data_IF_491650523767
#
_entry.id   IF_491650523767
#
_cell.length_a   1.000
_cell.length_b   1.000
_cell.length_c   1.000
_cell.angle_alpha   90.00
_cell.angle_beta   90.00
_cell.angle_gamma   90.00
#
_symmetry.space_group_name_H-M   'P 1'
#
loop_
_entity.id
_entity.type
_entity.pdbx_description
1 polymer ?
#
# COMPACT_ATOMS: atom_id res chain seq x y z
N UNK A 1 -13.66 -2.95 -6.58
CA UNK A 1 -12.25 -2.74 -6.78
C UNK A 1 -11.60 -4.35 -6.55
N UNK A 2 -11.24 -4.77 -8.02
CA UNK A 2 -10.31 -6.18 -7.73
C UNK A 2 -8.26 -5.81 -6.96
N UNK A 3 -8.56 -7.38 -6.44
CA UNK A 3 -7.06 -7.31 -6.18
C UNK A 3 -6.07 -6.21 -7.12
N UNK A 4 -6.03 -6.59 -8.13
CA UNK A 4 -5.08 -6.16 -8.92
C UNK A 4 -5.12 -4.94 -9.72
N UNK A 5 -6.69 -4.30 -9.15
CA UNK A 5 -6.85 -2.93 -9.29
C UNK A 5 -6.35 -1.86 -8.43
N UNK A 6 -6.22 -2.51 -6.82
CA UNK A 6 -5.88 -2.02 -5.75
C UNK A 6 -4.18 -1.76 -5.53
N UNK A 7 -3.51 -3.33 -6.32
CA UNK A 7 -2.32 -3.26 -6.28
C UNK A 7 -1.58 -1.97 -7.25
N UNK A 8 -2.71 -1.76 -8.48
CA UNK A 8 -1.72 -1.09 -9.49
C UNK A 8 -1.99 0.82 -8.35
N UNK A 9 -3.55 0.47 -7.98
CA UNK A 9 -3.66 1.67 -7.46
C UNK A 9 -2.33 2.19 -5.89
N UNK A 10 -2.38 1.41 -5.52
CA UNK A 10 -1.10 1.43 -4.07
C UNK A 10 0.43 1.72 -5.03
N UNK A 11 0.82 0.95 -6.13
CA UNK A 11 1.83 1.48 -6.98
C UNK A 11 2.17 2.61 -7.81
N UNK A 12 0.96 3.19 -7.86
CA UNK A 12 0.66 4.27 -8.71
C UNK A 12 0.70 5.72 -7.14
N UNK A 13 0.27 5.33 -6.00
CA UNK A 13 0.31 6.47 -5.06
C UNK A 13 1.61 6.28 -4.62
N UNK A 14 2.41 5.12 -4.41
CA UNK A 14 4.07 4.66 -4.01
C UNK A 14 5.03 5.72 -5.57
N UNK A 15 5.11 6.01 -6.75
CA UNK A 15 5.58 6.55 -7.66
C UNK A 15 4.66 8.21 -7.66
N UNK A 16 3.94 8.65 -6.97
CA UNK A 16 3.10 10.02 -7.07
C UNK A 16 3.81 10.06 -5.93
N UNK A 17 4.34 9.76 -5.00
CA UNK A 17 5.15 10.04 -3.57
C UNK A 17 6.57 9.79 -3.57
N UNK A 18 7.16 9.31 -4.72
CA UNK A 18 8.40 9.59 -4.85
C UNK A 18 8.93 8.22 -4.20
N UNK A 19 8.68 7.14 -4.48
CA UNK A 19 8.77 5.98 -4.29
C UNK A 19 8.33 5.60 -3.00
N UNK A 20 7.79 6.15 -2.23
CA UNK A 20 7.19 6.44 -0.36
C UNK A 20 5.34 6.55 -0.58
N UNK A 21 5.30 5.54 -0.21
CA UNK A 21 3.95 6.14 0.60
C UNK A 21 3.26 5.33 2.18
N UNK A 22 2.90 6.62 2.77
CA UNK A 22 2.62 6.19 4.08
C UNK A 22 1.21 6.07 4.29
N UNK A 23 0.63 4.79 5.59
CA UNK A 23 -0.24 4.01 5.68
C UNK A 23 -1.46 5.87 5.86
N UNK A 24 -1.42 6.77 6.29
CA UNK A 24 -2.13 7.79 5.99
C UNK A 24 -2.63 8.36 5.27
N UNK A 25 -1.52 8.24 3.80
CA UNK A 25 -2.25 8.51 2.30
C UNK A 25 -2.88 7.66 1.88
N UNK A 26 -2.58 6.11 2.36
CA UNK A 26 -3.58 5.15 1.20
C UNK A 26 -4.70 4.97 1.89
N UNK A 27 -5.16 5.07 3.82
CA UNK A 27 -6.12 5.34 4.58
C UNK A 27 -7.06 7.05 3.55
N UNK A 28 -6.87 7.81 3.21
CA UNK A 28 -7.50 9.16 2.75
C UNK A 28 -7.18 8.65 1.30
N UNK A 29 -6.94 7.84 0.51
CA UNK A 29 -7.61 6.95 -1.05
C UNK A 29 -8.79 6.89 -0.77
N UNK A 30 -10.18 7.45 -1.64
CA UNK A 30 -11.50 7.37 -1.60
C UNK A 30 -11.48 5.60 -2.25
N UNK A 31 -10.46 5.53 -3.02
CA UNK A 31 -10.94 4.46 -3.48
C UNK A 31 -10.53 3.40 -3.08
N UNK A 32 -9.56 2.91 -2.54
CA UNK A 32 -8.81 1.91 -1.12
C UNK A 32 -9.64 2.14 -0.02
N UNK A 33 -10.28 3.14 0.21
CA UNK A 33 -10.82 3.24 1.86
C UNK A 33 -12.29 2.04 1.59
N UNK A 34 -12.60 2.35 0.33
CA UNK A 34 -13.94 1.68 0.30
C UNK A 34 -14.25 0.29 0.18
N UNK A 35 -12.83 -0.25 -0.24
CA UNK A 35 -12.33 -1.31 -0.30
C UNK A 35 -11.45 -2.01 0.36
N UNK A 36 -11.35 -1.89 1.86
CA UNK A 36 -10.20 -1.70 2.85
C UNK A 36 -9.91 -3.65 2.59
N UNK A 37 -10.61 -4.65 3.02
CA UNK A 37 -10.21 -5.87 2.40
C UNK A 37 -9.50 -6.50 1.60
N UNK A 38 -9.97 -5.68 0.09
CA UNK A 38 -9.39 -5.90 -1.07
C UNK A 38 -7.78 -5.37 -1.31
N UNK A 39 -7.51 -4.08 -0.56
CA UNK A 39 -6.59 -3.00 -0.42
C UNK A 39 -5.59 -3.79 0.50
N UNK A 40 -5.90 -4.36 1.68
CA UNK A 40 -5.32 -4.84 2.61
C UNK A 40 -4.84 -6.54 2.04
N UNK A 41 -5.09 -6.83 1.23
CA UNK A 41 -5.27 -8.05 0.75
C UNK A 41 -4.10 -7.84 -0.56
N UNK A 42 -4.31 -6.72 -1.42
CA UNK A 42 -3.07 -6.34 -2.11
C UNK A 42 -2.15 -5.69 -1.77
N UNK A 43 -2.06 -4.96 -0.38
CA UNK A 43 -0.59 -4.66 0.34
C UNK A 43 -0.12 -5.81 0.29
N UNK A 44 -0.53 -7.25 1.28
CA UNK A 44 -0.09 -8.21 1.38
C UNK A 44 0.68 -8.86 0.12
N UNK A 45 0.03 -9.05 -0.96
CA UNK A 45 1.04 -9.69 -2.26
C UNK A 45 2.27 -8.36 -2.64
N UNK A 46 1.79 -6.94 -2.51
CA UNK A 46 2.66 -6.31 -3.01
C UNK A 46 4.03 -6.13 -1.97
N UNK A 47 3.79 -6.26 -0.80
CA UNK A 47 5.20 -6.92 0.63
C UNK A 47 5.87 -8.01 0.02
N UNK A 48 5.48 -9.09 -0.61
CA UNK A 48 6.48 -10.25 -0.90
C UNK A 48 6.75 -9.94 -2.42
N UNK A 49 6.86 -9.20 -3.14
CA UNK A 49 7.22 -8.80 -4.35
C UNK A 49 8.44 -7.92 -3.86
N UNK A 50 9.88 -8.73 -5.14
CA UNK A 50 11.66 -8.12 -5.50
C UNK A 50 10.64 -6.65 -5.36
N UNK A 51 12.05 -5.72 -4.57
CA UNK A 51 11.57 -4.50 -4.32
C UNK A 51 10.74 -3.55 -3.85
N UNK A 52 10.02 -4.01 -3.35
CA UNK A 52 9.16 -3.85 -2.51
C UNK A 52 9.61 -3.59 -0.51
N UNK A 53 9.53 -2.52 0.08
CA UNK A 53 9.51 -2.65 1.61
C UNK A 53 8.39 -2.26 2.15
N UNK A 54 8.40 -2.87 3.25
CA UNK A 54 6.34 -2.89 3.85
C UNK A 54 7.02 -2.52 5.31
N UNK A 55 6.37 -1.54 6.13
CA UNK A 55 6.74 -1.22 7.33
C UNK A 55 6.00 -1.91 8.45
N UNK A 56 6.38 -2.60 9.43
CA UNK A 56 4.89 -2.91 10.28
C UNK A 56 4.38 -1.58 10.96
N UNK A 57 3.30 -2.27 11.10
CA UNK A 57 2.00 -1.50 11.71
C UNK A 57 2.19 -2.05 13.41
N UNK A 58 2.18 -0.54 13.60
CA UNK A 58 2.09 -0.50 14.92
C UNK A 58 1.05 0.16 16.21
N UNK A 59 0.15 0.71 15.35
CA UNK A 59 -1.31 1.44 15.43
C UNK A 59 -2.44 0.25 15.18
N UNK A 60 -2.97 -0.70 15.98
CA UNK A 60 -3.81 -1.69 16.39
C UNK A 60 -5.30 -1.19 14.83
N UNK A 61 -5.44 0.41 15.23
CA UNK A 61 -6.26 0.59 15.19
C UNK A 61 -6.41 1.36 13.14
N UNK A 62 -5.21 1.21 12.63
CA UNK A 62 -5.42 1.60 11.35
C UNK A 62 -6.09 -0.08 10.74
N UNK A 63 -7.02 0.58 9.39
CA UNK A 63 -7.14 -0.82 8.69
C UNK A 63 -6.47 -1.30 7.70
N UNK A 64 -5.46 -0.78 7.23
CA UNK A 64 -4.38 -0.67 5.89
C UNK A 64 -3.41 -1.34 7.08
N UNK A 65 -2.91 -3.21 6.54
CA UNK A 65 -1.99 -4.19 7.36
C UNK A 65 -0.74 -3.16 7.73
N UNK A 66 -0.11 -1.84 6.97
CA UNK A 66 1.85 -1.71 7.25
C UNK A 66 1.69 -0.31 7.38
N UNK A 67 2.73 -0.09 8.25
CA UNK A 67 2.63 1.44 8.68
C UNK A 67 3.06 2.49 7.20
N UNK A 68 3.70 2.08 6.04
CA UNK A 68 4.05 2.38 5.32
C UNK A 68 4.37 1.40 3.87
N UNK A 69 4.84 1.24 2.54
CA UNK A 69 5.39 0.69 1.55
C UNK A 69 6.37 1.72 0.86
N UNK A 70 6.70 1.09 0.37
CA UNK A 70 8.45 1.98 -0.62
C UNK A 70 8.82 1.18 -1.64
N UNK A 71 8.28 1.12 -2.95
CA UNK A 71 9.96 0.95 -4.07
C UNK A 71 11.28 1.10 -3.78
N UNK A 72 12.13 0.40 -3.89
CA UNK A 72 13.76 0.46 -4.28
C UNK A 72 13.88 0.51 -5.78
N UNK A 73 14.72 1.07 -5.79
CA UNK A 73 15.08 0.74 -7.65
C UNK A 73 16.06 -0.05 -7.49
N UNK A 74 16.30 -0.80 -8.32
CA UNK A 74 17.65 -2.06 -8.35
C UNK A 74 18.86 -0.70 -8.66
N UNK A 75 19.94 -0.24 -8.17
CA UNK A 75 20.87 0.55 -8.41
C UNK A 75 21.49 0.04 -10.12
#
# INVERSE_FOLDING_TARGET
MTVDQATQRLLALIEQHGGYVGAAIIEADRQLARNQAVASAAAHALATEPGVIAGEETDSRAWFPYSFLRRVEEA
#
